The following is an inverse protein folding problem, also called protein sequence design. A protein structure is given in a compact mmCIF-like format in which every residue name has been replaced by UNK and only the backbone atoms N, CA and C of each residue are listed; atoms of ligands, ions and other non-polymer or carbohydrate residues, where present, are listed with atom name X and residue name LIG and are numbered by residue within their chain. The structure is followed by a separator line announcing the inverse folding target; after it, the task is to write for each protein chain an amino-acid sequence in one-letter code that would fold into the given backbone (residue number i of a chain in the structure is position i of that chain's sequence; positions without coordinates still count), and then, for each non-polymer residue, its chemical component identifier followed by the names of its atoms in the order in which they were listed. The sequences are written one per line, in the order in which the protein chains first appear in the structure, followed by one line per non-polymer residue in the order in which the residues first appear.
data_IF_996011195473
#
_entry.id   IF_996011195473
#
_cell.length_a   1.000
_cell.length_b   1.000
_cell.length_c   1.000
_cell.angle_alpha   90.00
_cell.angle_beta   90.00
_cell.angle_gamma   90.00
#
_symmetry.space_group_name_H-M   'P 1'
#
loop_
_entity.id
_entity.type
_entity.pdbx_description
1 polymer ?
#
# COMPACT_ATOMS: atom_id res chain seq x y z
N UNK A 1 12.79 46.94 -5.47
CA UNK A 1 11.23 46.01 -5.50
C UNK A 1 12.13 44.52 -5.18
N UNK A 2 11.16 44.46 -3.73
CA UNK A 2 10.60 43.39 -2.96
C UNK A 2 9.53 42.84 -3.31
N UNK A 3 9.24 41.58 -3.59
CA UNK A 3 8.44 40.89 -3.84
C UNK A 3 8.43 40.23 -2.74
N UNK A 4 7.01 40.65 -1.95
CA UNK A 4 6.96 39.85 -0.26
C UNK A 4 6.36 38.46 -0.65
N UNK A 5 7.00 37.40 -0.08
CA UNK A 5 6.75 35.88 -0.02
C UNK A 5 5.55 35.89 0.95
N UNK A 6 4.56 35.28 -0.31
CA UNK A 6 3.47 35.03 0.82
C UNK A 6 3.43 33.95 1.50
N UNK A 7 3.34 34.70 2.80
CA UNK A 7 2.70 32.88 4.02
C UNK A 7 2.06 32.77 3.67
N UNK A 8 1.29 31.40 3.36
CA UNK A 8 0.00 30.47 3.46
C UNK A 8 -0.32 30.43 4.78
N UNK A 9 -0.75 31.30 5.34
CA UNK A 9 -0.85 30.92 6.97
C UNK A 9 -2.75 30.72 7.03
N UNK A 10 -2.88 29.33 7.72
CA UNK A 10 -4.42 28.59 7.62
C UNK A 10 -4.71 29.15 8.67
N UNK A 11 -6.03 29.38 8.69
CA UNK A 11 -6.88 30.46 9.57
C UNK A 11 -8.01 29.82 9.74
N UNK A 12 -8.07 28.77 10.81
CA UNK A 12 -9.40 28.37 11.65
C UNK A 12 -10.06 29.33 11.87
N UNK A 13 -11.24 29.38 11.61
CA UNK A 13 -12.26 29.85 12.55
C UNK A 13 -13.05 29.29 12.76
N UNK A 14 -12.86 28.91 14.43
CA UNK A 14 -13.29 27.84 15.03
C UNK A 14 -15.19 28.71 15.32
N UNK A 15 -16.20 28.52 14.60
CA UNK A 15 -17.50 29.14 15.54
C UNK A 15 -18.01 27.38 16.45
N UNK A 16 -17.87 27.60 17.32
CA UNK A 16 -17.93 26.94 18.80
C UNK A 16 -19.24 26.76 18.60
N UNK A 17 -20.28 25.61 18.42
CA UNK A 17 -21.31 25.02 18.80
C UNK A 17 -21.80 23.92 19.81
N UNK A 18 -22.27 24.05 21.02
CA UNK A 18 -22.10 23.17 21.98
C UNK A 18 -23.44 22.66 21.27
N UNK A 19 -23.79 21.33 21.36
CA UNK A 19 -24.98 20.66 21.80
C UNK A 19 -24.40 19.36 22.32
N UNK A 20 -25.05 19.03 23.25
CA UNK A 20 -25.46 17.83 24.15
C UNK A 20 -25.38 16.73 23.84
N UNK A 21 -24.76 15.34 24.27
CA UNK A 21 -25.53 14.51 24.23
C UNK A 21 -24.89 13.46 25.72
N UNK A 22 -26.21 13.72 26.69
CA UNK A 22 -25.92 12.73 27.98
C UNK A 22 -26.80 11.63 27.47
N UNK A 23 -26.81 10.35 28.04
CA UNK A 23 -28.33 9.57 28.08
C UNK A 23 -27.75 7.99 27.59
N UNK A 24 -26.65 7.44 29.33
CA UNK A 24 -27.14 6.00 28.84
C UNK A 24 -28.52 5.26 28.97
N UNK A 25 -29.15 4.28 28.81
CA UNK A 25 -30.10 3.21 29.34
C UNK A 25 -30.35 2.14 28.20
N UNK A 26 -29.80 1.06 29.95
CA UNK A 26 -29.82 -0.32 29.27
C UNK A 26 -31.49 -0.49 29.59
N UNK A 27 -32.51 -1.36 28.44
CA UNK A 27 -33.31 -2.34 28.98
C UNK A 27 -34.08 -2.98 27.98
N UNK A 28 -33.76 -4.17 27.27
CA UNK A 28 -34.32 -5.07 27.10
C UNK A 28 -35.69 -5.56 26.46
N UNK A 29 -35.80 -6.17 25.59
CA UNK A 29 -37.33 -7.28 24.89
C UNK A 29 -38.36 -6.57 23.96
N UNK A 30 -38.28 -7.84 23.27
CA UNK A 30 -39.21 -8.69 22.89
C UNK A 30 -39.99 -7.89 21.26
N UNK A 31 -40.52 -9.04 20.36
CA UNK A 31 -41.24 -8.96 19.13
C UNK A 31 -40.49 -9.91 18.39
N UNK A 32 -40.60 -11.19 17.68
CA UNK A 32 -40.41 -12.17 17.10
C UNK A 32 -41.47 -12.94 17.18
N UNK A 33 -42.46 -13.24 16.12
CA UNK A 33 -44.03 -14.00 16.03
C UNK A 33 -43.55 -13.41 14.24
N UNK A 34 -43.83 -14.49 13.87
CA UNK A 34 -44.54 -16.15 13.50
C UNK A 34 -44.04 -16.23 11.55
N UNK A 35 -43.60 -17.49 11.37
CA UNK A 35 -43.97 -17.99 10.28
C UNK A 35 -43.06 -19.40 9.75
N UNK A 36 -43.39 -20.40 10.32
CA UNK A 36 -43.16 -21.87 9.93
C UNK A 36 -43.52 -22.22 8.73
N UNK A 37 -42.43 -22.73 7.64
CA UNK A 37 -42.64 -23.41 6.98
C UNK A 37 -41.52 -24.80 6.59
N UNK A 38 -41.81 -25.39 6.79
CA UNK A 38 -41.29 -26.57 6.84
C UNK A 38 -40.76 -26.86 5.25
N UNK A 39 -39.69 -27.01 5.04
CA UNK A 39 -39.28 -27.98 3.70
C UNK A 39 -38.25 -28.85 3.84
N UNK A 40 -37.59 -30.45 4.47
CA UNK A 40 -37.11 -31.31 3.52
C UNK A 40 -35.63 -31.00 3.81
N UNK A 41 -34.87 -31.87 4.05
CA UNK A 41 -33.31 -32.48 4.15
C UNK A 41 -33.12 -32.35 3.04
N UNK A 42 -31.35 -32.11 3.04
CA UNK A 42 -30.49 -32.96 2.54
C UNK A 42 -28.94 -32.41 2.63
N UNK A 43 -28.69 -33.06 3.90
CA UNK A 43 -27.07 -33.46 4.12
C UNK A 43 -26.18 -33.98 2.43
N UNK A 44 -25.03 -33.73 1.71
CA UNK A 44 -24.49 -33.65 1.09
C UNK A 44 -22.82 -34.11 1.86
N UNK A 45 -23.23 -34.95 2.11
CA UNK A 45 -21.83 -36.27 2.46
C UNK A 45 -21.15 -36.60 1.06
N UNK A 46 -20.32 -36.41 1.11
CA UNK A 46 -19.44 -37.44 -0.01
C UNK A 46 -18.18 -37.76 0.51
N UNK A 47 -17.29 -38.98 0.68
CA UNK A 47 -16.53 -39.62 1.03
C UNK A 47 -16.62 -40.58 -0.23
N UNK A 48 -15.93 -40.80 -1.19
CA UNK A 48 -14.94 -42.35 -1.41
C UNK A 48 -13.46 -41.61 -2.23
N UNK A 49 -12.25 -42.26 -2.00
CA UNK A 49 -12.09 -43.22 -1.18
C UNK A 49 -11.22 -44.36 -2.71
N UNK A 50 -10.31 -44.88 -2.52
CA UNK A 50 -9.24 -45.81 -3.42
C UNK A 50 -8.30 -45.36 -4.43
N UNK A 51 -6.81 -45.53 -3.50
CA UNK A 51 -6.08 -45.71 -4.23
C UNK A 51 -6.03 -46.96 -5.05
N UNK A 52 -5.21 -47.40 -6.10
CA UNK A 52 -3.64 -47.96 -5.39
C UNK A 52 -2.83 -47.72 -6.84
N UNK A 53 -1.64 -48.11 -6.28
CA UNK A 53 0.12 -48.16 -7.33
C UNK A 53 -0.11 -48.03 -8.42
N UNK A 54 1.37 -47.23 -8.96
CA UNK A 54 2.44 -48.30 -9.68
C UNK A 54 3.54 -47.38 -9.98
N UNK A 55 4.88 -47.86 -9.58
CA UNK A 55 5.92 -47.77 -9.68
C UNK A 55 6.14 -47.32 -11.17
N UNK A 56 6.96 -46.32 -12.11
CA UNK A 56 8.42 -47.21 -11.74
C UNK A 56 9.83 -46.13 -11.46
N UNK A 57 10.77 -47.10 -10.77
CA UNK A 57 12.40 -46.69 -10.67
C UNK A 57 12.69 -46.26 -12.12
N UNK A 58 13.79 -44.84 -11.68
CA UNK A 58 15.45 -44.99 -12.84
C UNK A 58 15.54 -43.72 -12.18
N UNK A 59 16.80 -44.37 -11.32
CA UNK A 59 17.93 -43.38 -11.01
C UNK A 59 19.01 -43.34 -12.17
N UNK A 60 19.55 -42.38 -12.78
CA UNK A 60 20.97 -42.12 -12.74
C UNK A 60 21.66 -40.41 -12.29
N UNK A 61 21.97 -41.27 -11.35
CA UNK A 61 23.56 -39.60 -10.83
C UNK A 61 24.38 -39.47 -12.27
N UNK A 62 24.50 -38.10 -12.61
CA UNK A 62 25.31 -37.53 -13.41
C UNK A 62 25.70 -36.50 -12.35
N UNK A 63 26.64 -35.96 -11.33
CA UNK A 63 27.60 -34.94 -11.25
C UNK A 63 28.71 -34.89 -12.32
N UNK A 64 28.93 -33.41 -12.95
CA UNK A 64 30.07 -32.87 -12.48
C UNK A 64 30.36 -31.91 -12.73
N UNK A 65 31.26 -31.39 -11.46
CA UNK A 65 32.44 -30.14 -11.25
C UNK A 65 32.04 -28.98 -11.48
N UNK A 66 32.68 -28.10 -10.47
CA UNK A 66 32.42 -26.52 -10.85
C UNK A 66 33.78 -25.92 -11.30
N UNK A 67 33.37 -24.84 -12.26
CA UNK A 67 34.68 -23.78 -12.57
C UNK A 67 33.98 -23.25 -12.94
N UNK A 68 34.35 -21.83 -12.19
CA UNK A 68 34.55 -20.41 -12.80
C UNK A 68 33.78 -20.05 -13.75
N UNK A 69 32.84 -18.55 -13.82
CA UNK A 69 33.36 -17.32 -13.60
C UNK A 69 32.70 -16.17 -13.18
N UNK A 70 33.66 -15.54 -12.24
CA UNK A 70 32.67 -14.39 -11.77
C UNK A 70 32.81 -12.92 -13.39
N UNK A 71 31.39 -12.87 -13.49
CA UNK A 71 31.09 -11.98 -14.28
C UNK A 71 30.37 -10.43 -13.64
N UNK A 72 31.02 -9.54 -13.60
CA UNK A 72 31.15 -8.62 -13.35
C UNK A 72 29.96 -8.06 -14.25
N UNK A 73 28.41 -7.55 -14.13
CA UNK A 73 28.11 -6.92 -14.90
C UNK A 73 27.71 -5.52 -14.79
N UNK A 74 28.53 -4.93 -15.55
CA UNK A 74 28.17 -3.53 -15.45
C UNK A 74 26.64 -2.87 -15.76
N UNK A 75 26.46 -2.62 -14.69
CA UNK A 75 24.85 -1.89 -15.37
C UNK A 75 24.94 -0.82 -16.46
N UNK A 76 24.23 -1.44 -17.45
CA UNK A 76 23.69 -0.58 -18.70
C UNK A 76 22.81 0.56 -17.82
N UNK A 77 23.62 1.86 -17.70
CA UNK A 77 22.86 2.90 -17.35
C UNK A 77 21.59 3.12 -19.37
N UNK A 78 20.44 2.94 -18.81
CA UNK A 78 19.22 3.03 -19.85
C UNK A 78 18.78 4.33 -19.64
N UNK A 79 19.27 4.94 -19.91
CA UNK A 79 18.81 6.79 -20.01
C UNK A 79 17.68 6.96 -20.42
N UNK A 80 16.43 6.89 -19.06
CA UNK A 80 14.87 6.88 -19.64
C UNK A 80 14.58 8.14 -19.89
N UNK A 81 13.29 8.64 -20.59
CA UNK A 81 13.48 9.97 -21.10
C UNK A 81 13.04 10.64 -19.79
N UNK A 82 13.62 11.96 -19.02
CA UNK A 82 13.31 12.41 -17.94
C UNK A 82 12.15 12.96 -18.50
N UNK A 83 10.95 13.03 -17.91
CA UNK A 83 9.46 13.57 -17.56
C UNK A 83 9.82 14.93 -17.43
N UNK A 84 10.68 15.08 -16.10
CA UNK A 84 10.74 16.50 -15.48
C UNK A 84 9.61 16.52 -14.74
N UNK A 85 9.30 15.26 -13.65
CA UNK A 85 8.39 14.89 -12.81
C UNK A 85 9.61 13.52 -11.76
N UNK A 86 9.82 14.11 -10.86
CA UNK A 86 10.76 13.07 -10.36
C UNK A 86 10.45 12.19 -9.68
N UNK A 87 8.86 11.76 -9.30
CA UNK A 87 8.58 10.85 -8.79
C UNK A 87 8.22 9.96 -10.15
N UNK A 88 8.03 10.10 -10.94
CA UNK A 88 7.87 9.50 -12.58
C UNK A 88 9.41 8.91 -12.78
N UNK A 89 9.71 9.99 -12.99
CA UNK A 89 11.47 9.57 -12.99
C UNK A 89 12.61 9.01 -11.80
N UNK A 90 12.28 8.52 -11.00
CA UNK A 90 12.51 7.87 -9.66
C UNK A 90 11.95 6.45 -10.75
N UNK A 91 13.51 5.49 -10.10
CA UNK A 91 13.09 3.81 -10.48
C UNK A 91 12.31 3.62 -9.26
N UNK A 92 11.74 2.49 -10.23
CA UNK A 92 10.81 1.73 -9.03
C UNK A 92 10.70 0.58 -9.00
N UNK A 93 11.16 0.40 -7.66
CA UNK A 93 11.91 -0.81 -6.86
C UNK A 93 10.81 -1.72 -6.55
N UNK A 94 10.36 -2.85 -6.85
CA UNK A 94 9.37 -4.34 -6.14
C UNK A 94 10.04 -5.76 -5.88
N UNK A 95 9.19 -5.46 -4.60
CA UNK A 95 9.61 -6.25 -3.24
C UNK A 95 8.57 -7.32 -3.08
N UNK A 96 8.59 -8.33 -2.80
CA UNK A 96 8.42 -9.77 -2.36
C UNK A 96 7.27 -9.43 -0.93
N UNK A 97 6.15 -9.50 -0.94
CA UNK A 97 5.43 -9.51 0.36
C UNK A 97 5.54 -11.32 0.91
N UNK A 98 6.15 -11.51 1.98
CA UNK A 98 6.03 -12.90 2.61
C UNK A 98 5.58 -12.95 3.82
N UNK A 99 4.69 -14.36 3.91
CA UNK A 99 3.71 -14.44 4.89
C UNK A 99 4.46 -14.48 6.18
N UNK A 100 3.24 -14.23 6.90
CA UNK A 100 4.14 -13.99 8.80
C UNK A 100 5.22 -14.65 9.24
N UNK A 101 5.63 -16.39 8.45
CA UNK A 101 7.10 -17.28 9.12
C UNK A 101 7.89 -16.94 7.51
N UNK A 102 7.54 -16.39 6.77
CA UNK A 102 8.39 -16.21 5.41
C UNK A 102 9.27 -16.98 4.58
N UNK A 103 7.81 -17.92 4.73
CA UNK A 103 8.50 -19.08 3.50
C UNK A 103 7.20 -18.80 2.44
N UNK A 104 6.30 -18.68 2.33
CA UNK A 104 5.51 -18.19 1.04
C UNK A 104 5.30 -16.65 0.77
N UNK A 105 5.42 -16.44 -0.69
CA UNK A 105 5.14 -15.11 -1.29
C UNK A 105 3.70 -14.96 -1.34
N UNK A 106 2.68 -13.76 -0.90
CA UNK A 106 1.54 -13.22 -0.64
C UNK A 106 1.42 -12.48 -1.19
N UNK A 107 2.08 -11.63 -1.81
CA UNK A 107 2.09 -10.42 -2.52
C UNK A 107 3.21 -9.64 -3.08
N UNK A 108 2.89 -8.65 -3.95
CA UNK A 108 4.52 -7.62 -3.77
C UNK A 108 3.96 -6.17 -3.62
N UNK A 109 4.78 -5.65 -2.66
CA UNK A 109 4.85 -4.15 -2.90
C UNK A 109 5.84 -3.29 -3.45
N UNK A 110 5.80 -2.14 -3.79
CA UNK A 110 6.79 -1.56 -4.56
C UNK A 110 6.86 0.31 -4.31
N UNK A 111 8.22 0.34 -4.51
CA UNK A 111 8.84 1.69 -3.77
C UNK A 111 8.95 2.51 -4.74
N UNK A 112 9.81 4.00 -4.57
CA UNK A 112 10.53 4.90 -4.78
C UNK A 112 10.93 5.64 -3.85
N UNK A 113 12.49 5.84 -4.27
CA UNK A 113 12.90 6.87 -3.29
C UNK A 113 13.24 8.33 -3.95
N UNK A 114 12.73 9.36 -3.44
CA UNK A 114 12.61 10.61 -3.86
C UNK A 114 13.01 10.97 -2.24
N UNK A 115 14.21 11.76 -2.63
CA UNK A 115 15.03 12.38 -0.80
C UNK A 115 13.68 13.76 -0.23
N UNK A 116 13.40 13.76 0.89
CA UNK A 116 12.46 15.03 1.40
C UNK A 116 12.77 16.41 0.99
N UNK A 117 13.89 16.83 0.73
CA UNK A 117 14.51 17.91 0.08
C UNK A 117 13.89 18.01 -1.49
N UNK A 118 13.62 16.98 -2.39
CA UNK A 118 13.53 16.60 -3.79
C UNK A 118 11.69 16.81 -3.48
N UNK A 119 10.94 16.12 -2.77
CA UNK A 119 9.84 16.20 -2.63
C UNK A 119 8.94 17.30 -2.28
N UNK A 120 9.78 18.04 -1.29
CA UNK A 120 9.14 19.41 -1.38
C UNK A 120 9.00 20.98 -2.41
N UNK A 121 9.28 20.52 -3.49
CA UNK A 121 9.24 21.07 -4.90
C UNK A 121 8.81 20.39 -5.69
N UNK A 122 8.18 19.06 -5.22
CA UNK A 122 7.11 18.73 -6.16
C UNK A 122 5.48 19.50 -6.28
N UNK A 123 5.16 19.55 -7.19
CA UNK A 123 3.90 20.08 -7.59
C UNK A 123 2.81 19.38 -7.38
N UNK A 124 1.81 19.71 -7.45
CA UNK A 124 0.48 19.08 -7.21
C UNK A 124 -0.03 18.09 -8.20
N UNK A 125 0.19 18.84 -9.62
CA UNK A 125 -0.11 17.97 -10.90
C UNK A 125 0.82 16.84 -11.31
N UNK A 126 2.89 16.84 -10.41
CA UNK A 126 3.45 16.05 -10.70
C UNK A 126 3.31 14.77 -9.39
N UNK A 127 2.62 14.94 -8.31
CA UNK A 127 1.97 13.89 -7.42
C UNK A 127 0.87 13.75 -8.07
N UNK A 128 -0.48 14.19 -9.17
CA UNK A 128 -1.41 13.83 -9.37
C UNK A 128 -0.96 12.66 -10.35
N UNK A 129 0.17 12.92 -10.99
CA UNK A 129 0.81 12.21 -12.22
C UNK A 129 1.12 10.83 -12.08
N UNK A 130 2.03 10.28 -10.59
CA UNK A 130 2.26 9.59 -10.01
C UNK A 130 0.96 8.66 -9.09
N UNK A 131 0.09 9.11 -8.92
CA UNK A 131 -0.87 8.60 -8.40
C UNK A 131 -1.51 7.75 -9.37
N UNK A 132 -1.91 8.12 -10.45
CA UNK A 132 -2.34 7.89 -11.74
C UNK A 132 -1.64 6.65 -12.30
N UNK A 133 -0.27 7.10 -13.05
CA UNK A 133 0.54 6.38 -13.54
C UNK A 133 1.34 5.21 -12.63
N UNK A 134 1.75 5.26 -11.01
CA UNK A 134 2.08 4.63 -11.14
C UNK A 134 1.34 3.32 -9.21
N UNK A 135 0.18 4.04 -9.16
CA UNK A 135 -0.40 3.85 -8.10
C UNK A 135 -1.63 3.13 -8.51
N UNK A 136 -2.57 4.07 -8.82
CA UNK A 136 -4.01 3.78 -9.39
C UNK A 136 -3.78 2.11 -9.87
N UNK A 137 -4.58 1.29 -9.59
CA UNK A 137 -4.84 -0.18 -10.38
C UNK A 137 -3.42 -0.47 -10.47
N UNK A 138 -2.27 -0.56 -10.03
CA UNK A 138 -0.98 -0.79 -9.94
C UNK A 138 -0.71 -2.68 -9.58
N UNK A 139 -1.89 -2.90 -8.21
CA UNK A 139 -1.89 -4.45 -7.75
C UNK A 139 -1.37 -4.62 -6.96
N UNK A 140 -0.47 -3.83 -6.49
CA UNK A 140 0.47 -4.13 -5.66
C UNK A 140 -0.46 -3.92 -3.78
N UNK A 141 0.37 -4.73 -2.71
CA UNK A 141 -0.24 -4.51 -1.33
C UNK A 141 -0.11 -3.07 -0.87
N UNK A 142 0.77 -2.21 -1.20
CA UNK A 142 1.00 -0.94 -1.36
C UNK A 142 2.60 -0.24 -2.16
N UNK A 143 1.65 1.06 -2.59
CA UNK A 143 3.05 1.96 -2.91
C UNK A 143 3.55 2.93 -1.74
N UNK A 144 4.86 2.99 -2.08
CA UNK A 144 5.71 3.68 -0.96
C UNK A 144 6.39 4.81 -1.79
N UNK A 145 6.14 6.00 -1.18
CA UNK A 145 7.60 6.87 -1.68
C UNK A 145 8.34 7.02 -0.29
N UNK A 146 9.32 6.79 -0.55
CA UNK A 146 10.69 7.07 0.61
C UNK A 146 11.39 7.87 0.59
N UNK A 147 11.57 8.95 1.23
CA UNK A 147 12.20 9.81 1.79
C UNK A 147 13.57 9.75 2.15
N UNK A 148 14.21 8.75 2.14
CA UNK A 148 15.69 8.25 2.53
C UNK A 148 15.69 8.43 3.92
N UNK A 149 14.93 9.22 5.02
CA UNK A 149 15.32 9.73 6.28
C UNK A 149 14.63 8.85 6.90
N UNK A 150 13.99 7.89 6.80
CA UNK A 150 13.19 6.95 7.88
C UNK A 150 11.99 7.21 7.44
N UNK A 151 11.19 8.10 6.75
CA UNK A 151 9.71 8.07 6.79
C UNK A 151 8.92 8.27 4.99
N UNK A 152 8.01 8.53 4.77
CA UNK A 152 7.77 8.48 3.76
C UNK A 152 6.36 8.32 3.89
N UNK A 153 5.34 7.97 2.22
CA UNK A 153 4.07 8.23 2.26
C UNK A 153 3.67 6.91 1.51
N UNK A 154 2.67 6.57 2.10
CA UNK A 154 2.09 5.15 1.61
C UNK A 154 0.83 5.13 1.43
N UNK A 155 0.70 4.57 -0.31
CA UNK A 155 -0.74 4.12 -0.42
C UNK A 155 -0.82 2.22 -0.36
N UNK A 156 -1.46 2.77 0.37
CA UNK A 156 -2.16 0.91 0.73
C UNK A 156 -3.56 0.40 -0.19
N UNK A 157 -3.14 -0.32 -0.06
CA UNK A 157 -4.01 -1.41 -1.05
C UNK A 157 -3.78 -0.44 -2.61
N UNK A 158 -2.48 -0.31 -3.18
CA UNK A 158 -2.68 0.97 -4.58
C UNK A 158 -3.85 1.36 -4.56
N UNK A 159 -4.45 2.25 -3.06
CA UNK A 159 -5.46 3.11 -3.38
C UNK A 159 -5.21 4.33 -3.56
N UNK A 160 -4.83 5.45 -4.93
CA UNK A 160 -4.31 6.02 -5.11
C UNK A 160 -4.94 7.66 -4.37
N UNK A 161 -6.23 7.60 -4.04
CA UNK A 161 -6.88 8.94 -3.30
C UNK A 161 -7.03 9.57 -1.86
N UNK A 162 -6.09 8.27 -1.35
CA UNK A 162 -5.28 8.34 0.49
C UNK A 162 -4.14 7.66 0.17
N UNK A 163 -3.04 8.70 0.82
CA UNK A 163 -1.81 8.00 1.45
C UNK A 163 -1.29 8.83 2.85
N UNK A 164 -0.85 7.85 3.51
CA UNK A 164 -0.18 8.30 5.04
C UNK A 164 1.25 8.48 4.96
N UNK A 165 1.10 9.66 5.33
CA UNK A 165 2.41 9.82 5.87
C UNK A 165 2.86 9.11 7.64
N UNK A 166 4.28 9.36 7.35
CA UNK A 166 4.59 8.18 8.50
C UNK A 166 6.76 7.95 8.63
N UNK A 167 6.38 7.14 9.61
CA UNK A 167 7.36 6.32 9.58
C UNK A 167 7.65 4.87 8.91
N UNK A 168 8.30 4.80 8.57
CA UNK A 168 8.64 3.48 7.33
C UNK A 168 8.99 2.59 8.29
N UNK A 169 8.79 1.14 8.32
CA UNK A 169 9.46 -0.03 8.86
C UNK A 169 11.00 -0.46 7.53
N UNK A 170 11.01 -2.16 7.73
CA UNK A 170 12.16 -2.54 6.63
C UNK A 170 11.35 -2.51 5.66
N UNK A 171 10.38 -2.38 5.08
CA UNK A 171 9.19 -3.67 4.05
C UNK A 171 8.82 -2.10 3.22
N UNK A 172 8.93 -0.72 4.15
CA UNK A 172 8.28 0.29 3.46
C UNK A 172 7.24 0.68 3.61
N UNK A 173 6.72 0.07 4.99
CA UNK A 173 5.42 -0.02 5.11
C UNK A 173 5.03 1.06 6.33
N UNK A 174 4.07 1.46 6.70
CA UNK A 174 3.82 2.68 7.50
C UNK A 174 3.87 2.11 9.21
N UNK A 175 4.84 2.09 9.95
CA UNK A 175 4.85 1.48 11.08
C UNK A 175 4.43 2.96 12.08
N UNK A 176 4.80 3.71 12.05
CA UNK A 176 4.46 5.55 12.80
C UNK A 176 3.18 5.96 12.06
N UNK A 177 1.62 6.31 12.43
CA UNK A 177 1.17 7.48 11.35
C UNK A 177 1.48 8.78 11.51
N UNK A 178 1.97 9.86 10.62
CA UNK A 178 2.08 11.51 11.24
C UNK A 178 0.68 12.27 10.55
N UNK A 179 0.33 11.51 9.67
CA UNK A 179 -1.04 12.29 8.85
C UNK A 179 -1.23 11.96 7.87
N UNK A 180 -2.38 12.06 6.94
CA UNK A 180 -3.10 11.73 5.40
C UNK A 180 -2.93 12.59 4.62
N UNK A 181 -2.66 12.14 3.68
CA UNK A 181 -2.62 13.02 2.62
C UNK A 181 -4.24 12.51 1.50
N UNK A 182 -5.59 13.38 1.71
CA UNK A 182 -6.27 12.99 0.54
C UNK A 182 -6.64 13.26 -0.39
N UNK A 183 -7.00 12.74 -1.36
CA UNK A 183 -7.78 13.48 -2.67
C UNK A 183 -8.81 14.02 -2.41
N UNK A 184 -8.80 15.72 -2.36
CA UNK A 184 -10.55 16.43 -1.83
C UNK A 184 -10.75 17.10 -3.29
N UNK A 185 -10.42 16.95 -4.63
CA UNK A 185 -11.13 17.22 -5.67
C UNK A 185 -10.70 17.05 -6.73
N UNK A 186 -10.51 17.60 -7.79
CA UNK A 186 -9.72 17.17 -9.15
C UNK A 186 -8.27 17.79 -9.27
N UNK A 187 -7.45 16.41 -9.12
CA UNK A 187 -6.17 16.27 -8.74
C UNK A 187 -5.81 17.45 -7.39
N UNK A 188 -6.46 17.68 -6.61
CA UNK A 188 -6.21 18.52 -5.39
C UNK A 188 -6.35 17.51 -4.17
N UNK A 189 -5.27 17.74 -3.43
CA UNK A 189 -4.92 16.85 -2.27
C UNK A 189 -4.62 17.93 -1.20
N UNK A 190 -4.81 17.48 -0.02
CA UNK A 190 -5.18 18.10 1.48
C UNK A 190 -4.02 16.78 2.49
N UNK A 191 -4.02 17.81 3.58
CA UNK A 191 -3.18 16.89 4.28
C UNK A 191 -3.93 17.21 5.34
N UNK A 192 -3.78 16.02 6.68
CA UNK A 192 -4.70 16.01 8.06
C UNK A 192 -3.39 15.28 8.98
N UNK A 193 -2.72 15.88 10.20
CA UNK A 193 -2.41 15.62 10.76
C UNK A 193 -3.01 14.24 11.66
N UNK A 194 -1.76 13.19 12.14
CA UNK A 194 -3.06 12.28 13.01
C UNK A 194 -3.20 12.67 14.66
N UNK A 195 -4.27 12.69 15.08
CA UNK A 195 -4.41 12.78 16.25
C UNK A 195 -3.72 11.71 17.45
N UNK A 196 -2.82 12.24 18.04
CA UNK A 196 -1.95 11.20 18.96
C UNK A 196 -2.50 10.98 20.23
#
# INVERSE_FOLDING_TARGET
MSRKVLKMLLVCTVTAGMVTGCGASDSLKEGVKDGIKNATESVSTSSVSEEPEETPTETPTEEPTPAVESDSQVATESETPETGNPLLDAEMQVEDVMNGVKTEKIGEYAYVVVPLETMKNVTMEQYADFCEQRVADSGYNWVTIDFGNGTGLQFAGSVSIVSTYGKLDNEECIEESYGTIMLTGDRTYEYSESEQ
#
